data_IF_569752264014
#
_entry.id   IF_569752264014
#
_cell.length_a   1.000
_cell.length_b   1.000
_cell.length_c   1.000
_cell.angle_alpha   90.00
_cell.angle_beta   90.00
_cell.angle_gamma   90.00
#
_symmetry.space_group_name_H-M   'P 1'
#
loop_
_entity.id
_entity.type
_entity.pdbx_description
1 polymer ?
#
# COMPACT_ATOMS: atom_id res chain seq x y z
N UNK A 1 -11.17 17.91 3.70
CA UNK A 1 -10.43 16.72 3.89
C UNK A 1 -10.64 15.30 3.24
N UNK A 2 -9.63 14.62 2.33
CA UNK A 2 -10.23 13.60 1.38
C UNK A 2 -11.03 12.56 2.47
N UNK A 3 -11.99 11.86 1.46
CA UNK A 3 -12.03 10.72 1.84
C UNK A 3 -11.33 9.58 1.81
N UNK A 4 -11.32 8.38 2.96
CA UNK A 4 -10.27 7.36 3.08
C UNK A 4 -11.44 6.51 2.40
N UNK A 5 -10.63 5.35 1.16
CA UNK A 5 -11.47 4.70 0.87
C UNK A 5 -10.28 3.19 0.49
N UNK A 6 -11.52 2.37 0.55
CA UNK A 6 -11.21 1.04 0.13
C UNK A 6 -10.82 0.98 -1.27
N UNK A 7 -9.45 -0.29 -1.30
CA UNK A 7 -9.19 -0.67 -2.57
C UNK A 7 -10.02 -0.77 -3.91
N UNK A 8 -10.97 -1.65 -3.33
CA UNK A 8 -12.17 -2.08 -3.94
C UNK A 8 -13.27 -0.70 -4.46
N UNK A 9 -13.20 0.52 -3.39
CA UNK A 9 -13.27 1.41 -4.21
C UNK A 9 -12.79 1.99 -5.40
N UNK A 10 -11.33 2.47 -4.92
CA UNK A 10 -10.74 2.43 -5.87
C UNK A 10 -10.73 1.92 -7.26
N UNK A 11 -10.78 0.81 -7.25
CA UNK A 11 -11.13 -0.56 -8.08
C UNK A 11 -12.05 0.12 -8.76
N UNK A 12 -13.56 0.20 -8.51
CA UNK A 12 -14.62 1.00 -8.67
C UNK A 12 -14.65 1.97 -9.73
N UNK A 13 -13.90 2.88 -9.15
CA UNK A 13 -13.46 4.08 -10.00
C UNK A 13 -12.48 4.08 -10.95
N UNK A 14 -11.58 3.36 -10.98
CA UNK A 14 -10.56 3.42 -11.76
C UNK A 14 -9.62 2.15 -12.47
N UNK A 15 -10.91 0.96 -12.88
CA UNK A 15 -9.98 -0.21 -12.80
C UNK A 15 -9.28 -0.91 -13.76
N UNK A 16 -8.99 0.41 -14.57
CA UNK A 16 -7.89 0.23 -15.20
C UNK A 16 -6.82 0.40 -14.71
N UNK A 17 -6.43 1.50 -13.64
CA UNK A 17 -5.60 2.34 -12.99
C UNK A 17 -5.02 0.93 -11.67
N UNK A 18 -6.25 0.34 -11.17
CA UNK A 18 -6.29 -0.26 -10.38
C UNK A 18 -5.35 -1.90 -11.16
N UNK A 19 -5.94 -2.09 -11.86
CA UNK A 19 -5.41 -3.49 -12.68
C UNK A 19 -3.84 -3.21 -12.84
N UNK A 20 -3.55 -2.12 -13.37
CA UNK A 20 -1.80 -1.86 -13.50
C UNK A 20 -1.01 -1.94 -12.33
N UNK A 21 -1.39 -0.97 -11.22
CA UNK A 21 -1.34 -1.27 -10.17
C UNK A 21 -1.22 -2.10 -9.23
N UNK A 22 -1.97 -3.27 -9.03
CA UNK A 22 -2.27 -4.53 -8.94
C UNK A 22 -0.47 -4.98 -9.39
N UNK A 23 -0.40 -5.03 -10.63
CA UNK A 23 0.34 -5.74 -11.56
C UNK A 23 1.74 -4.96 -11.06
N UNK A 24 1.99 -3.98 -10.95
CA UNK A 24 3.47 -3.45 -10.10
C UNK A 24 3.65 -3.57 -8.67
N UNK A 25 2.83 -3.94 -7.96
CA UNK A 25 2.79 -4.44 -6.30
C UNK A 25 3.48 -5.79 -6.46
N UNK A 26 3.24 -6.54 -7.82
CA UNK A 26 2.86 -8.01 -7.36
C UNK A 26 3.64 -8.64 -8.75
N UNK A 27 4.91 -7.23 -9.26
CA UNK A 27 5.69 -7.87 -10.38
C UNK A 27 6.79 -9.04 -9.72
N UNK A 28 7.18 -9.09 -9.01
CA UNK A 28 8.36 -9.78 -8.58
C UNK A 28 7.96 -11.08 -7.53
N UNK A 29 6.19 -11.34 -7.93
CA UNK A 29 6.00 -13.06 -7.34
C UNK A 29 4.95 -12.33 -6.27
N UNK A 30 5.63 -11.98 -5.18
CA UNK A 30 5.11 -11.59 -3.91
C UNK A 30 4.61 -9.91 -4.04
N UNK A 31 3.46 -9.90 -3.31
CA UNK A 31 3.24 -8.06 -2.84
C UNK A 31 3.54 -7.40 -2.34
N UNK A 32 4.30 -6.38 -2.38
CA UNK A 32 5.45 -5.78 -1.94
C UNK A 32 5.49 -4.50 -2.37
N UNK A 33 6.41 -3.68 -1.49
CA UNK A 33 6.45 -2.21 -2.10
C UNK A 33 7.51 -1.37 -0.59
N UNK A 34 7.64 -0.42 -1.16
CA UNK A 34 8.43 0.82 0.29
C UNK A 34 7.26 1.26 0.68
N UNK A 35 7.01 1.23 2.07
CA UNK A 35 5.72 1.93 2.70
C UNK A 35 6.46 3.05 3.49
N UNK A 36 5.53 4.30 3.37
CA UNK A 36 6.40 5.51 4.49
C UNK A 36 5.45 5.80 5.60
N UNK A 37 6.36 5.92 6.81
CA UNK A 37 5.33 5.88 8.07
C UNK A 37 6.04 7.20 8.42
N UNK A 38 4.94 8.06 9.70
CA UNK A 38 5.73 9.31 10.08
C UNK A 38 5.41 9.14 11.74
N UNK A 39 7.21 9.48 12.13
CA UNK A 39 7.21 9.34 13.42
C UNK A 39 6.68 10.43 13.82
N UNK A 40 6.06 10.14 15.00
CA UNK A 40 5.59 11.21 16.27
C UNK A 40 5.82 12.53 16.06
N UNK A 41 7.45 12.75 16.00
CA UNK A 41 8.48 13.90 15.81
C UNK A 41 7.87 14.53 14.09
N UNK A 42 7.07 13.99 13.96
CA UNK A 42 7.11 14.20 11.72
C UNK A 42 7.85 13.82 10.78
N UNK A 43 9.28 12.84 11.40
CA UNK A 43 10.02 12.41 10.24
C UNK A 43 9.39 11.20 9.91
N UNK A 44 9.47 10.88 8.14
CA UNK A 44 9.20 10.21 7.78
C UNK A 44 10.15 8.65 7.77
N UNK A 45 9.51 7.94 7.65
CA UNK A 45 10.43 6.52 7.39
C UNK A 45 9.99 5.56 6.10
N UNK A 46 11.43 4.86 5.84
CA UNK A 46 10.90 4.51 4.64
C UNK A 46 11.37 2.92 5.12
N UNK A 47 10.32 1.81 4.42
CA UNK A 47 10.21 0.58 5.13
C UNK A 47 9.89 -0.29 3.48
N UNK A 48 11.14 -0.88 3.87
CA UNK A 48 10.29 -2.40 2.00
C UNK A 48 9.61 -3.67 3.14
N UNK A 49 8.64 -4.12 2.80
CA UNK A 49 7.89 -4.98 3.25
C UNK A 49 6.84 -5.76 2.49
N UNK A 50 5.75 -6.67 2.42
CA UNK A 50 5.40 -7.26 1.84
C UNK A 50 4.01 -6.57 1.78
N UNK A 51 2.98 -6.04 0.66
CA UNK A 51 1.74 -6.16 1.29
C UNK A 51 0.65 -6.76 0.02
N UNK A 52 -0.74 -7.03 0.64
CA UNK A 52 -1.41 -7.47 -0.36
C UNK A 52 -2.97 -7.16 0.18
N UNK A 53 -3.22 -7.32 -1.61
CA UNK A 53 -4.68 -7.01 -1.94
C UNK A 53 -5.36 -8.31 -2.08
N UNK A 54 -6.11 -8.02 -0.66
CA UNK A 54 -7.36 -9.32 -0.61
C UNK A 54 -8.81 -9.13 -0.59
N UNK A 55 -9.73 -9.46 -1.19
CA UNK A 55 -10.82 -9.49 -1.38
C UNK A 55 -11.39 -7.88 -1.22
N UNK A 56 -10.58 -7.26 -2.27
CA UNK A 56 -11.15 -5.56 -2.30
C UNK A 56 -10.82 -4.73 -1.16
N UNK A 57 -9.42 -5.25 -0.51
CA UNK A 57 -8.77 -4.75 0.28
C UNK A 57 -7.05 -4.75 0.61
N UNK A 58 -6.75 -3.80 0.64
CA UNK A 58 -5.05 -3.85 1.08
C UNK A 58 -4.63 -3.60 1.94
N UNK A 59 -3.59 -4.67 2.56
CA UNK A 59 -3.18 -4.61 3.82
C UNK A 59 -1.85 -4.87 4.09
N UNK A 60 -1.20 -4.49 4.84
CA UNK A 60 -0.21 -4.73 5.71
C UNK A 60 0.49 -5.47 7.05
N UNK A 61 0.86 -6.40 7.45
CA UNK A 61 1.25 -6.60 8.50
C UNK A 61 2.68 -6.30 8.94
N UNK A 62 2.77 -5.35 10.15
CA UNK A 62 4.15 -5.24 10.52
C UNK A 62 4.45 -6.01 11.81
N UNK A 63 5.96 -5.78 11.67
CA UNK A 63 6.39 -6.39 12.93
C UNK A 63 6.19 -5.74 14.08
N UNK A 64 5.83 -6.20 15.32
CA UNK A 64 5.34 -5.84 16.55
C UNK A 64 6.75 -5.15 16.83
N UNK A 65 6.51 -4.18 17.67
CA UNK A 65 7.56 -3.10 18.48
C UNK A 65 8.35 -2.54 17.71
N UNK A 66 8.08 -2.56 16.59
CA UNK A 66 9.18 -1.98 15.46
C UNK A 66 8.32 -0.40 15.25
N UNK A 67 9.83 0.21 14.67
CA UNK A 67 9.62 1.65 14.32
C UNK A 67 8.40 2.13 14.08
N UNK A 68 8.33 1.58 12.80
CA UNK A 68 7.12 1.13 11.55
C UNK A 68 5.59 1.20 12.40
N UNK A 69 5.24 0.05 13.59
CA UNK A 69 4.60 -0.25 14.00
C UNK A 69 3.96 0.93 14.97
N UNK A 70 4.93 1.53 16.01
CA UNK A 70 4.85 2.72 16.73
C UNK A 70 4.24 4.35 15.89
N UNK A 71 5.49 4.12 14.64
CA UNK A 71 4.79 5.60 13.80
C UNK A 71 3.02 5.18 13.42
N UNK A 72 2.86 4.16 13.11
CA UNK A 72 1.11 3.99 12.96
C UNK A 72 0.61 4.32 14.19
N UNK A 73 0.51 3.87 15.20
CA UNK A 73 -0.09 4.41 16.30
C UNK A 73 -0.42 5.52 16.86
N UNK A 74 0.98 6.08 16.26
CA UNK A 74 0.82 7.35 16.89
C UNK A 74 -0.06 8.73 15.43
N UNK A 75 0.58 8.36 14.25
CA UNK A 75 0.14 8.91 12.76
C UNK A 75 -0.30 8.24 12.03
N UNK A 76 -1.57 7.74 11.43
CA UNK A 76 -2.06 6.48 10.68
C UNK A 76 -1.66 7.42 9.17
N UNK A 77 -1.33 8.31 8.90
CA UNK A 77 -0.77 8.30 7.61
C UNK A 77 0.47 8.05 7.27
N UNK A 78 0.00 7.32 5.65
CA UNK A 78 1.34 6.11 5.10
C UNK A 78 1.18 6.86 3.50
N UNK A 79 2.29 6.44 3.05
CA UNK A 79 2.73 6.67 1.63
C UNK A 79 3.08 5.20 0.96
N UNK A 80 2.47 4.70 0.34
CA UNK A 80 3.19 3.24 -0.48
C UNK A 80 3.70 3.21 -2.13
N UNK A 81 4.80 3.07 -1.88
CA UNK A 81 5.23 2.76 -3.50
C UNK A 81 5.71 1.50 -4.03
N UNK A 82 4.93 1.33 -5.09
CA UNK A 82 5.79 0.01 -6.05
C UNK A 82 6.93 -0.22 -6.02
N UNK A 83 7.94 -1.52 -5.55
CA UNK A 83 8.92 -1.74 -6.45
C UNK A 83 9.33 -1.79 -7.56
N UNK A 84 9.86 -0.45 -8.34
CA UNK A 84 9.94 -0.81 -9.46
C UNK A 84 11.30 -1.70 -10.20
N UNK A 85 10.85 -1.93 -11.33
CA UNK A 85 11.51 -2.79 -12.11
C UNK A 85 12.61 -2.13 -13.06
N UNK A 86 14.09 -2.16 -12.74
CA UNK A 86 15.01 -1.50 -13.48
C UNK A 86 14.65 -1.36 -15.30
N UNK A 87 14.14 -2.09 -16.00
CA UNK A 87 14.09 -2.50 -16.95
C UNK A 87 13.03 -1.65 -17.69
N UNK A 88 11.92 -1.56 -17.00
CA UNK A 88 10.79 -0.72 -17.33
C UNK A 88 10.27 -0.19 -15.76
N UNK A 89 10.06 1.22 -15.23
CA UNK A 89 10.38 1.67 -14.03
C UNK A 89 8.67 2.25 -14.11
N UNK A 90 8.25 1.57 -14.70
CA UNK A 90 6.99 2.15 -14.27
C UNK A 90 6.42 2.68 -12.41
N UNK A 91 5.74 3.31 -12.43
CA UNK A 91 5.75 4.08 -10.67
C UNK A 91 3.84 3.24 -10.14
N UNK A 92 4.15 3.17 -9.40
CA UNK A 92 2.63 2.82 -8.53
C UNK A 92 2.68 3.74 -6.87
N UNK A 93 1.82 4.51 -7.14
CA UNK A 93 1.78 5.28 -5.40
C UNK A 93 0.43 5.20 -5.19
N UNK A 94 0.08 4.85 -3.66
CA UNK A 94 -0.89 4.93 -3.13
C UNK A 94 -0.83 6.05 -1.76
N UNK A 95 -1.51 6.68 -1.57
CA UNK A 95 -1.39 7.24 -0.37
C UNK A 95 -3.16 7.57 0.87
N UNK A 96 -2.76 7.82 2.22
CA UNK A 96 -4.16 7.64 2.70
C UNK A 96 -3.63 7.31 4.41
N UNK A 97 -4.81 7.12 4.60
CA UNK A 97 -4.79 6.61 6.72
C UNK A 97 -4.41 4.81 6.67
N UNK A 98 -3.71 4.47 7.71
CA UNK A 98 -4.04 2.88 7.91
C UNK A 98 -5.05 2.70 8.64
N UNK A 99 -6.27 1.87 8.75
CA UNK A 99 -6.70 1.72 9.60
C UNK A 99 -6.14 -0.18 10.57
N UNK A 100 -6.11 0.38 11.99
CA UNK A 100 -5.89 -0.69 12.77
C UNK A 100 -6.80 -2.03 12.50
N UNK A 101 -6.84 -3.04 12.37
CA UNK A 101 -7.75 -4.22 12.31
C UNK A 101 -7.67 -4.90 13.34
N UNK A 102 -8.47 -5.14 14.31
CA UNK A 102 -9.35 -5.58 15.51
C UNK A 102 -9.89 -6.74 15.52
N UNK A 103 -10.89 -6.79 14.37
CA UNK A 103 -11.35 -7.67 14.43
C UNK A 103 -10.49 -9.18 13.68
N UNK A 104 -10.83 -10.21 15.26
CA UNK A 104 -10.29 -11.47 15.20
C UNK A 104 -10.44 -12.16 14.11
N UNK A 105 -11.52 -12.58 13.41
CA UNK A 105 -11.65 -13.08 12.04
C UNK A 105 -11.49 -12.03 10.41
N UNK A 106 -11.49 -11.21 10.46
CA UNK A 106 -10.72 -10.67 9.69
C UNK A 106 -9.47 -10.86 9.99
N UNK A 107 -8.60 -10.69 11.13
CA UNK A 107 -6.91 -10.93 11.01
C UNK A 107 -6.71 -12.24 10.47
N UNK A 108 -7.58 -13.49 11.35
CA UNK A 108 -7.31 -14.76 11.02
C UNK A 108 -7.30 -15.21 9.25
N UNK A 109 -8.61 -14.71 8.88
CA UNK A 109 -8.42 -14.93 7.44
C UNK A 109 -7.00 -14.23 6.51
N UNK A 110 -6.87 -13.60 7.02
CA UNK A 110 -5.77 -12.39 5.73
C UNK A 110 -4.70 -13.35 6.74
N UNK A 111 -3.97 -13.63 8.21
CA UNK A 111 -3.21 -14.17 7.84
C UNK A 111 -3.03 -15.89 7.35
N UNK A 112 -3.90 -16.67 6.86
CA UNK A 112 -3.65 -17.45 6.95
C UNK A 112 -3.53 -18.19 5.51
N UNK A 113 -3.74 -16.85 4.58
CA UNK A 113 -3.02 -16.82 2.85
C UNK A 113 -1.93 -16.03 2.93
N UNK A 114 -0.80 -15.56 3.99
CA UNK A 114 -0.10 -14.55 3.99
C UNK A 114 1.11 -15.18 3.23
N UNK A 115 1.89 -14.16 2.60
CA UNK A 115 3.31 -14.20 2.14
C UNK A 115 4.37 -15.14 3.59
N UNK A 116 4.13 -14.95 4.58
CA UNK A 116 4.98 -15.56 5.28
C UNK A 116 4.07 -16.26 6.78
N UNK A 117 4.49 -17.09 7.61
CA UNK A 117 3.88 -17.07 9.30
C UNK A 117 3.73 -15.87 9.84
N UNK A 118 2.57 -15.38 10.19
CA UNK A 118 2.28 -14.31 11.02
C UNK A 118 2.73 -14.83 12.14
N UNK A 119 3.21 -13.68 13.21
CA UNK A 119 3.57 -13.65 14.40
C UNK A 119 2.20 -12.81 14.92
N UNK A 120 1.49 -13.43 16.46
CA UNK A 120 0.62 -13.09 16.76
C UNK A 120 0.48 -11.84 17.22
N UNK A 121 2.35 -11.19 17.47
CA UNK A 121 2.38 -10.37 17.90
C UNK A 121 2.53 -9.16 16.71
N UNK A 122 2.62 -9.88 15.52
CA UNK A 122 2.30 -8.42 14.27
C UNK A 122 0.90 -7.66 14.02
N UNK A 123 0.67 -6.55 14.66
CA UNK A 123 -0.63 -6.33 14.24
C UNK A 123 -0.63 -6.14 12.43
N UNK A 124 -1.78 -5.74 11.96
CA UNK A 124 -2.53 -5.55 10.39
C UNK A 124 -3.37 -4.38 10.78
N UNK A 125 -2.84 -3.80 9.27
CA UNK A 125 -3.39 -2.84 8.81
C UNK A 125 -4.21 -3.02 7.51
N UNK A 126 -5.14 -2.39 7.52
CA UNK A 126 -5.38 -1.84 5.86
C UNK A 126 -5.32 -0.35 5.85
N UNK A 127 -4.95 -0.26 4.27
CA UNK A 127 -3.80 0.99 3.53
C UNK A 127 -5.40 1.08 2.69
N UNK A 128 -5.95 2.42 3.49
CA UNK A 128 -7.41 3.23 3.28
C UNK A 128 -6.35 4.30 2.35
N UNK A 129 -7.32 4.21 1.07
CA UNK A 129 -6.40 5.13 -0.11
C UNK A 129 -7.61 6.56 -0.06
N UNK A 130 -7.10 7.34 -0.34
CA UNK A 130 -6.68 8.64 -0.55
C UNK A 130 -6.38 9.90 -2.03
N UNK A 131 -5.42 9.01 -2.37
CA UNK A 131 -5.07 9.37 -3.49
C UNK A 131 -3.56 8.33 -4.23
N UNK A 132 -4.05 8.10 -5.04
CA UNK A 132 -3.74 6.60 -6.07
C UNK A 132 -2.43 7.71 -7.24
N UNK A 133 -1.17 7.32 -7.95
CA UNK A 133 -0.36 7.98 -8.69
C UNK A 133 -0.49 6.63 -9.90
N UNK A 134 -0.11 6.52 -11.08
CA UNK A 134 0.04 5.94 -11.82
C UNK A 134 1.13 6.56 -12.82
N UNK A 135 2.77 6.11 -12.81
CA UNK A 135 3.23 6.33 -14.49
C UNK A 135 3.97 5.25 -15.10
N UNK A 136 3.21 5.83 -16.12
CA UNK A 136 3.68 4.90 -17.29
C UNK A 136 4.99 4.94 -17.86
N UNK A 137 5.55 4.05 -18.95
CA UNK A 137 6.48 4.22 -19.86
C UNK A 137 6.69 3.63 -21.11
N UNK A 138 6.97 3.67 -22.09
CA UNK A 138 7.03 2.92 -23.27
C UNK A 138 8.03 2.16 -23.15
N UNK A 139 9.07 2.27 -22.51
CA UNK A 139 10.59 2.08 -22.49
C UNK A 139 10.88 2.71 -21.18
N UNK A 140 12.55 1.90 -21.08
CA UNK A 140 13.26 2.62 -20.07
C UNK A 140 13.68 3.82 -20.30
N UNK A 141 13.96 4.18 -21.67
CA UNK A 141 14.84 5.41 -21.87
C UNK A 141 13.65 6.39 -22.09
N UNK A 142 12.44 6.24 -21.81
CA UNK A 142 11.05 7.49 -22.10
C UNK A 142 11.11 8.08 -21.14
N UNK A 143 10.97 9.56 -20.83
CA UNK A 143 10.88 10.62 -20.36
C UNK A 143 10.59 11.74 -20.90
N UNK A 144 9.33 12.54 -19.45
CA UNK A 144 9.25 11.90 -17.95
C UNK A 144 7.82 11.08 -18.86
N UNK A 145 7.63 10.07 -17.38
CA UNK A 145 6.81 9.03 -17.68
C UNK A 145 5.20 9.68 -17.69
N UNK A 146 3.94 9.29 -18.33
CA UNK A 146 2.64 10.03 -18.58
C UNK A 146 2.31 9.34 -17.06
N UNK A 147 1.87 10.48 -16.89
CA UNK A 147 0.95 10.31 -15.22
C UNK A 147 -0.16 10.71 -15.62
N UNK A 148 -1.01 9.39 -14.35
CA UNK A 148 -2.50 9.64 -14.13
C UNK A 148 -2.81 9.31 -12.38
N UNK A 149 -3.48 10.16 -12.33
CA UNK A 149 -3.94 10.28 -10.55
C UNK A 149 -5.55 10.18 -10.37
N UNK A 150 -5.81 9.82 -8.89
CA UNK A 150 -7.24 9.73 -8.59
C UNK A 150 -6.81 10.09 -7.31
N UNK A 151 -8.03 11.32 -7.37
CA UNK A 151 -8.31 11.52 -5.61
C UNK A 151 -9.99 10.82 -4.91
N UNK A 152 -9.62 10.19 -4.04
CA UNK A 152 -11.17 9.88 -2.93
C UNK A 152 -12.02 11.08 -3.46
N UNK A 153 -13.22 11.01 -3.37
CA UNK A 153 -14.12 11.90 -3.57
C UNK A 153 -14.26 12.97 -2.13
N UNK A 154 -14.99 14.09 -1.91
CA UNK A 154 -15.08 14.43 -0.29
C UNK A 154 -16.39 14.26 -0.06
#
# INVERSE_FOLDING_TARGET
>A
MLAMESWQTFEGAEPAMAEKGRALLYQHGDGEGFLTTVAANGIPRIHFLNVGVVEGHLYVFVQGHSAKARDLESNRHYALHANMDAAKPDEFMVRGEARRVTDAAERESIAADWFFTVADSYPLYELLIAHALLGERDSADDWPPRYRSWRSPR
#
